data_IF_822962081363
#
_entry.id   IF_822962081363
#
_cell.length_a   1.000
_cell.length_b   1.000
_cell.length_c   1.000
_cell.angle_alpha   90.00
_cell.angle_beta   90.00
_cell.angle_gamma   90.00
#
_symmetry.space_group_name_H-M   'P 1'
#
loop_
_entity.id
_entity.type
_entity.pdbx_description
1 polymer ?
#
# COMPACT_ATOMS: atom_id res chain seq x y z
N UNK A 1 11.90 29.01 28.46
CA UNK A 1 10.84 28.54 28.04
C UNK A 1 10.27 27.70 28.57
N UNK A 2 8.78 28.18 29.16
CA UNK A 2 7.85 27.49 30.04
C UNK A 2 7.34 25.66 29.09
N UNK A 3 7.64 24.78 30.07
CA UNK A 3 7.72 23.65 29.14
C UNK A 3 6.32 23.28 28.39
N UNK A 4 5.31 24.26 29.14
CA UNK A 4 3.59 23.96 28.83
C UNK A 4 3.19 25.29 28.67
N UNK A 5 3.75 25.74 27.57
CA UNK A 5 2.71 27.21 27.21
C UNK A 5 1.81 26.23 26.23
N UNK A 6 0.25 26.63 26.87
CA UNK A 6 -0.78 25.70 26.05
C UNK A 6 -1.32 26.76 25.26
N UNK A 7 -1.32 27.59 25.43
CA UNK A 7 -1.63 29.49 24.71
C UNK A 7 -1.56 29.27 22.74
N UNK A 8 0.02 28.42 22.32
CA UNK A 8 0.40 28.47 21.27
C UNK A 8 0.35 27.30 20.66
N UNK A 9 -0.32 26.60 21.31
CA UNK A 9 -0.82 25.34 20.32
C UNK A 9 -1.98 25.28 19.03
N UNK A 10 -2.05 24.43 18.47
CA UNK A 10 -3.04 24.65 17.18
C UNK A 10 -4.42 23.82 18.34
N UNK A 11 -5.78 24.01 17.13
CA UNK A 11 -6.68 23.53 17.59
C UNK A 11 -6.64 22.13 16.48
N UNK A 12 -6.75 21.08 16.84
CA UNK A 12 -6.91 19.97 16.68
C UNK A 12 -7.63 19.78 14.96
N UNK A 13 -9.03 19.89 14.95
CA UNK A 13 -9.73 20.48 14.08
C UNK A 13 -9.80 19.14 13.16
N UNK A 14 -9.38 17.86 13.49
CA UNK A 14 -10.26 16.70 13.09
C UNK A 14 -11.19 16.34 12.93
N UNK A 15 -12.44 15.65 11.90
CA UNK A 15 -13.81 15.97 11.77
C UNK A 15 -13.80 14.51 13.29
N UNK A 16 -14.70 15.08 14.21
CA UNK A 16 -15.54 14.12 15.38
C UNK A 16 -16.53 13.06 14.77
N UNK A 17 -16.72 12.15 15.61
CA UNK A 17 -18.12 10.96 15.22
C UNK A 17 -19.25 12.39 14.96
N UNK A 18 -19.63 13.22 15.52
CA UNK A 18 -20.91 13.93 15.49
C UNK A 18 -20.65 15.11 14.17
N UNK A 19 -19.75 14.76 13.56
CA UNK A 19 -19.49 15.81 12.50
C UNK A 19 -18.81 17.33 12.53
N UNK A 20 -18.57 17.66 13.59
CA UNK A 20 -17.73 18.91 14.03
C UNK A 20 -16.63 18.47 14.18
N UNK A 21 -15.64 19.90 13.85
CA UNK A 21 -14.48 19.71 13.86
C UNK A 21 -14.08 20.07 15.64
N UNK A 22 -12.89 19.08 15.82
CA UNK A 22 -11.92 18.79 16.68
C UNK A 22 -11.32 19.97 17.75
N UNK A 23 -12.67 20.39 18.51
CA UNK A 23 -11.86 21.90 19.98
C UNK A 23 -10.98 21.22 20.53
N UNK A 24 -10.10 20.34 20.69
CA UNK A 24 -9.34 19.76 21.90
C UNK A 24 -8.09 20.17 21.31
N UNK A 25 -6.73 20.68 22.25
CA UNK A 25 -5.50 21.41 21.68
C UNK A 25 -4.73 19.95 20.78
N UNK A 26 -4.07 20.64 19.83
CA UNK A 26 -3.32 19.54 19.10
C UNK A 26 -1.43 19.30 19.41
N UNK A 27 -1.23 19.56 18.96
CA UNK A 27 0.30 19.30 19.62
C UNK A 27 1.34 20.13 18.29
N UNK A 28 2.32 20.49 18.72
CA UNK A 28 3.08 21.23 17.70
C UNK A 28 4.09 20.15 16.53
N UNK A 29 4.21 18.95 16.19
CA UNK A 29 4.27 18.04 15.57
C UNK A 29 3.50 18.27 14.42
N UNK A 30 2.39 17.60 14.12
CA UNK A 30 0.95 17.46 13.21
C UNK A 30 -0.03 18.08 13.72
N UNK A 31 -0.06 18.83 14.76
CA UNK A 31 -1.41 19.80 14.53
C UNK A 31 -2.42 19.22 15.34
N UNK A 32 -2.18 17.81 15.52
CA UNK A 32 -3.43 17.07 15.79
C UNK A 32 -3.40 15.81 17.33
N UNK A 33 -4.42 16.29 17.83
CA UNK A 33 -4.61 16.20 19.92
C UNK A 33 -4.57 14.54 19.68
N UNK A 34 -4.12 13.62 21.07
CA UNK A 34 -3.82 12.37 20.86
C UNK A 34 -4.86 11.25 20.72
N UNK A 35 -6.33 11.77 20.59
CA UNK A 35 -7.51 11.02 19.93
C UNK A 35 -7.71 10.80 18.74
N UNK A 36 -6.52 12.05 18.08
CA UNK A 36 -6.96 12.10 16.16
C UNK A 36 -5.54 12.20 15.87
N UNK A 37 -4.48 11.44 15.80
CA UNK A 37 -3.37 10.67 15.84
C UNK A 37 -2.26 11.56 16.52
N UNK A 38 -2.51 12.17 17.39
CA UNK A 38 -1.23 13.56 17.77
C UNK A 38 -0.42 12.76 18.25
N UNK A 39 -0.89 10.95 18.75
CA UNK A 39 0.36 10.46 19.77
C UNK A 39 0.92 9.55 18.18
N UNK A 40 0.60 9.81 16.68
CA UNK A 40 0.99 8.93 15.90
C UNK A 40 2.31 9.40 15.35
N UNK A 41 3.11 8.46 15.25
CA UNK A 41 4.37 8.29 14.44
C UNK A 41 4.31 8.42 13.15
N UNK A 42 2.95 8.26 12.39
CA UNK A 42 3.16 7.80 10.85
C UNK A 42 3.63 6.38 10.70
N UNK A 43 3.32 5.86 9.61
CA UNK A 43 4.06 4.32 9.13
C UNK A 43 5.78 4.58 9.26
N UNK A 44 6.02 3.72 8.93
CA UNK A 44 7.78 3.57 9.33
C UNK A 44 8.53 2.60 8.30
N UNK A 45 7.66 1.31 8.10
CA UNK A 45 7.58 0.58 6.98
C UNK A 45 7.34 0.93 5.64
N UNK A 46 7.57 0.53 4.69
CA UNK A 46 7.55 0.11 3.26
C UNK A 46 5.65 -0.11 2.83
N UNK A 47 5.61 -1.09 3.79
CA UNK A 47 3.91 -1.46 3.55
C UNK A 47 2.91 -0.37 4.22
N UNK A 48 3.76 -0.27 5.55
CA UNK A 48 2.20 0.66 6.17
C UNK A 48 2.28 2.32 5.13
N UNK A 49 3.55 2.92 4.73
CA UNK A 49 3.50 3.96 4.63
C UNK A 49 2.55 3.35 2.64
N UNK A 50 2.46 2.53 2.03
CA UNK A 50 2.23 2.55 0.51
C UNK A 50 0.16 1.89 1.75
N UNK A 51 0.05 1.34 2.46
CA UNK A 51 -0.92 1.19 3.11
C UNK A 51 -1.76 2.75 3.33
N UNK A 52 -1.29 4.01 3.68
CA UNK A 52 -1.31 4.78 4.18
C UNK A 52 -1.55 5.95 2.76
N UNK A 53 -1.63 5.34 1.87
CA UNK A 53 -1.57 5.89 0.53
C UNK A 53 -2.22 5.65 -0.38
N UNK A 54 -2.70 4.72 -0.38
CA UNK A 54 -3.93 4.11 -0.57
C UNK A 54 -5.56 4.24 -0.03
N UNK A 55 -5.34 4.89 1.32
CA UNK A 55 -6.42 5.43 1.75
C UNK A 55 -7.15 6.57 1.04
N UNK A 56 -6.73 7.48 0.78
CA UNK A 56 -7.00 8.84 -0.01
C UNK A 56 -7.83 8.24 -1.45
N UNK A 57 -7.47 7.31 -1.98
CA UNK A 57 -8.16 5.98 -3.47
C UNK A 57 -9.06 6.00 -2.95
N UNK A 58 -9.48 4.67 -1.78
CA UNK A 58 -10.09 4.32 -1.38
C UNK A 58 -11.59 4.99 -0.40
N UNK A 59 -11.57 6.24 -0.21
CA UNK A 59 -12.08 6.98 0.37
C UNK A 59 -12.76 8.35 -1.07
N UNK A 60 -12.16 8.09 -1.81
CA UNK A 60 -13.23 8.61 -3.66
C UNK A 60 -12.48 9.90 -3.80
N UNK A 61 -10.82 10.18 -3.29
CA UNK A 61 -10.35 11.58 -3.26
C UNK A 61 -9.39 11.30 -4.32
N UNK A 62 -9.08 10.22 -4.78
CA UNK A 62 -7.77 9.08 -5.19
C UNK A 62 -7.49 9.84 -6.33
N UNK A 63 -8.48 10.43 -7.60
CA UNK A 63 -8.16 10.98 -8.69
C UNK A 63 -6.98 11.96 -8.89
N UNK A 64 -6.56 12.80 -7.77
CA UNK A 64 -5.76 14.07 -8.02
C UNK A 64 -4.25 13.79 -7.17
N UNK A 65 -4.28 12.78 -6.35
CA UNK A 65 -3.29 12.35 -5.31
C UNK A 65 -2.24 11.40 -5.66
N UNK A 66 -2.56 10.42 -6.79
CA UNK A 66 -1.69 9.11 -7.46
C UNK A 66 -1.25 9.84 -8.69
N UNK A 67 -0.10 10.58 -8.57
CA UNK A 67 0.39 11.22 -10.22
C UNK A 67 1.20 10.09 -10.18
N UNK A 68 1.40 8.59 -11.27
CA UNK A 68 1.93 8.02 -11.54
C UNK A 68 2.72 6.55 -9.94
N UNK A 69 3.47 6.03 -10.94
CA UNK A 69 4.45 5.30 -10.19
C UNK A 69 5.36 5.43 -8.88
N UNK A 70 5.63 5.07 -7.81
CA UNK A 70 6.78 5.03 -7.44
C UNK A 70 7.87 4.72 -8.08
N UNK A 71 8.87 5.25 -7.97
CA UNK A 71 10.44 5.23 -9.25
C UNK A 71 10.74 4.76 -8.23
N UNK A 72 11.31 4.39 -7.23
CA UNK A 72 12.37 3.39 -6.12
C UNK A 72 11.15 2.02 -6.08
N UNK A 73 10.48 2.20 -5.73
CA UNK A 73 10.26 0.39 -6.16
C UNK A 73 9.56 -0.06 -6.89
N UNK A 74 9.65 1.57 -8.22
CA UNK A 74 10.06 0.13 -9.29
C UNK A 74 11.24 0.10 -10.40
N UNK A 75 12.21 0.65 -9.62
CA UNK A 75 13.87 0.27 -9.59
C UNK A 75 13.81 -0.87 -8.95
N UNK A 76 13.61 -0.87 -7.64
CA UNK A 76 13.80 -2.59 -6.71
C UNK A 76 13.24 -3.16 -7.61
N UNK A 77 12.04 -3.20 -8.12
CA UNK A 77 11.41 -4.49 -9.22
C UNK A 77 12.02 -4.95 -9.64
N UNK A 78 12.40 -4.05 -10.41
CA UNK A 78 13.24 -4.74 -11.77
C UNK A 78 14.88 -5.17 -10.85
N UNK A 79 15.34 -4.53 -10.27
CA UNK A 79 16.65 -5.25 -9.32
C UNK A 79 16.47 -6.55 -9.03
N UNK A 80 15.37 -6.66 -8.00
CA UNK A 80 15.06 -7.81 -7.65
C UNK A 80 14.63 -9.15 -8.53
N UNK A 81 13.95 -8.46 -9.37
CA UNK A 81 13.65 -9.79 -10.64
C UNK A 81 14.67 -10.04 -11.59
N UNK A 82 15.94 -9.23 -11.73
CA UNK A 82 17.39 -9.68 -12.49
C UNK A 82 18.37 -10.41 -11.36
N UNK A 83 17.98 -10.30 -10.12
CA UNK A 83 19.16 -11.35 -9.32
C UNK A 83 18.05 -12.75 -9.73
N UNK A 84 16.74 -12.85 -9.10
CA UNK A 84 16.07 -13.83 -9.35
C UNK A 84 16.25 -14.51 -10.99
N UNK A 85 16.33 -13.97 -11.87
CA UNK A 85 16.23 -14.15 -13.03
C UNK A 85 17.94 -15.22 -12.85
N UNK A 86 18.82 -14.42 -12.32
CA UNK A 86 20.27 -15.00 -12.45
C UNK A 86 20.04 -16.31 -11.36
N UNK A 87 19.85 -16.35 -10.24
CA UNK A 87 19.94 -17.29 -9.40
C UNK A 87 18.93 -18.53 -9.54
N UNK A 88 17.62 -18.15 -10.92
CA UNK A 88 16.69 -19.16 -11.57
C UNK A 88 17.86 -20.13 -12.54
N UNK A 89 18.71 -19.31 -13.65
CA UNK A 89 19.34 -19.38 -14.76
C UNK A 89 20.84 -20.26 -14.03
N UNK A 90 21.33 -20.09 -12.69
CA UNK A 90 22.15 -20.70 -12.18
C UNK A 90 21.57 -22.30 -11.66
N UNK A 91 20.28 -22.39 -11.40
CA UNK A 91 19.83 -23.41 -10.36
C UNK A 91 20.51 -23.66 -8.97
N UNK A 92 20.50 -22.27 -8.79
CA UNK A 92 21.01 -22.00 -6.93
C UNK A 92 19.82 -22.62 -6.32
N UNK A 93 20.34 -23.33 -5.46
CA UNK A 93 19.38 -23.93 -3.76
C UNK A 93 19.63 -22.97 -2.85
N UNK A 94 20.18 -22.42 -3.01
CA UNK A 94 20.45 -21.27 -1.57
C UNK A 94 18.80 -20.63 -1.50
N UNK A 95 18.17 -21.43 -0.67
CA UNK A 95 17.19 -21.09 -0.01
C UNK A 95 17.19 -19.31 1.01
N UNK A 96 18.13 -19.40 1.75
CA UNK A 96 18.52 -18.54 2.45
C UNK A 96 18.70 -17.05 1.85
N UNK A 97 19.36 -17.13 0.71
CA UNK A 97 19.94 -16.13 -0.29
C UNK A 97 18.45 -15.61 -0.64
N UNK A 98 17.75 -16.74 -1.11
CA UNK A 98 16.45 -16.41 -1.72
C UNK A 98 15.51 -15.81 -0.88
N UNK A 99 15.43 -16.08 0.41
CA UNK A 99 14.56 -15.81 1.15
C UNK A 99 15.14 -14.30 2.04
N UNK A 100 15.99 -14.31 1.94
CA UNK A 100 16.74 -12.52 2.38
C UNK A 100 16.59 -11.48 1.01
N UNK A 101 16.60 -12.10 -0.32
CA UNK A 101 16.10 -11.12 -0.97
C UNK A 101 14.70 -10.96 -1.16
N UNK A 102 13.92 -11.96 -1.05
CA UNK A 102 12.67 -11.58 -1.45
C UNK A 102 11.71 -10.73 0.22
N UNK A 103 12.36 -11.43 1.66
CA UNK A 103 12.24 -10.39 2.42
C UNK A 103 12.67 -9.10 2.44
N UNK A 104 13.30 -8.40 1.70
CA UNK A 104 14.13 -7.30 1.28
C UNK A 104 13.36 -6.33 0.53
N UNK A 105 12.73 -7.46 -1.01
CA UNK A 105 12.17 -6.68 -1.96
C UNK A 105 10.58 -6.91 -2.20
N UNK A 106 9.84 -7.87 -1.55
CA UNK A 106 8.74 -8.58 -1.46
C UNK A 106 7.33 -7.58 -1.97
N UNK A 107 7.42 -6.18 -1.26
CA UNK A 107 6.40 -4.95 -1.17
C UNK A 107 6.88 -4.54 -3.12
N UNK A 108 8.15 -4.41 -3.77
CA UNK A 108 8.07 -4.16 -4.74
C UNK A 108 7.96 -4.81 -5.78
N UNK A 109 8.18 -6.50 -5.82
CA UNK A 109 7.47 -7.31 -6.50
C UNK A 109 5.96 -7.78 -6.22
N UNK A 110 5.55 -7.08 -5.25
CA UNK A 110 4.15 -7.16 -5.03
C UNK A 110 3.29 -6.24 -5.92
N UNK A 111 3.83 -4.82 -6.13
CA UNK A 111 3.19 -3.55 -6.45
C UNK A 111 3.72 -3.56 -8.30
N UNK A 112 5.02 -4.50 -8.51
CA UNK A 112 5.32 -3.99 -10.08
C UNK A 112 5.50 -5.39 -10.98
N UNK A 113 5.22 -6.49 -10.19
CA UNK A 113 5.21 -8.07 -11.05
C UNK A 113 4.70 -7.76 -12.47
N UNK A 114 3.16 -7.17 -12.45
CA UNK A 114 2.49 -7.21 -13.87
C UNK A 114 3.32 -6.18 -15.32
N UNK A 115 4.18 -5.70 -13.99
CA UNK A 115 4.63 -4.50 -15.08
C UNK A 115 5.98 -4.77 -15.61
N UNK A 116 6.63 -6.05 -14.64
CA UNK A 116 8.01 -6.22 -15.05
C UNK A 116 7.53 -7.93 -16.25
N UNK A 117 6.31 -8.52 -15.80
CA UNK A 117 5.81 -9.35 -17.11
C UNK A 117 5.45 -8.70 -18.67
N UNK A 118 4.99 -7.00 -18.48
CA UNK A 118 4.50 -6.73 -19.60
C UNK A 118 5.83 -5.93 -19.75
N UNK A 119 7.01 -5.79 -19.61
CA UNK A 119 8.60 -6.02 -19.70
C UNK A 119 9.41 -6.63 -20.63
N UNK A 120 9.21 -8.06 -19.74
CA UNK A 120 10.20 -9.27 -19.73
C UNK A 120 9.35 -10.17 -19.90
N UNK A 121 8.57 -10.38 -20.25
CA UNK A 121 7.11 -11.71 -20.67
C UNK A 121 7.05 -12.68 -19.58
N UNK A 122 6.31 -13.63 -19.87
CA UNK A 122 5.50 -14.44 -19.07
C UNK A 122 6.79 -15.29 -17.94
N UNK A 123 7.82 -15.93 -18.21
CA UNK A 123 8.81 -16.53 -17.58
C UNK A 123 9.10 -15.47 -15.89
N UNK A 124 9.34 -14.29 -16.17
CA UNK A 124 9.24 -13.49 -15.18
C UNK A 124 8.59 -13.20 -14.22
N UNK A 125 6.97 -13.73 -15.02
CA UNK A 125 5.75 -13.58 -13.53
C UNK A 125 6.38 -14.73 -13.15
N UNK A 126 6.46 -15.74 -13.70
CA UNK A 126 6.15 -16.96 -12.89
C UNK A 126 7.64 -17.27 -12.29
N UNK A 127 8.74 -16.82 -12.58
CA UNK A 127 9.95 -16.73 -11.36
C UNK A 127 9.45 -15.97 -10.26
N UNK A 128 9.14 -14.51 -10.41
CA UNK A 128 8.47 -13.66 -9.33
C UNK A 128 7.61 -14.16 -8.26
N UNK A 129 6.43 -14.52 -9.19
CA UNK A 129 5.35 -15.67 -8.34
C UNK A 129 5.95 -16.65 -6.99
N UNK A 130 6.70 -17.35 -8.15
CA UNK A 130 6.99 -18.86 -7.72
C UNK A 130 8.35 -18.31 -5.87
N UNK A 131 8.75 -17.66 -6.37
CA UNK A 131 9.69 -17.03 -5.34
C UNK A 131 8.93 -16.51 -4.28
N UNK A 132 8.12 -15.58 -4.56
CA UNK A 132 6.80 -14.85 -3.29
C UNK A 132 6.36 -16.28 -2.51
N UNK A 133 5.62 -17.04 -3.47
CA UNK A 133 4.61 -17.40 -2.76
C UNK A 133 5.49 -19.09 -1.74
N UNK A 134 6.90 -19.06 -2.48
CA UNK A 134 7.58 -20.41 -1.65
C UNK A 134 7.97 -19.40 -0.26
N UNK A 135 8.85 -18.20 -0.40
CA UNK A 135 8.88 -17.20 1.03
C UNK A 135 7.62 -17.04 2.13
N UNK A 136 6.46 -16.93 1.42
CA UNK A 136 5.14 -16.66 2.20
C UNK A 136 4.88 -17.67 2.59
N UNK A 137 4.58 -19.09 1.91
CA UNK A 137 4.74 -20.46 2.89
C UNK A 137 5.59 -20.64 3.54
N UNK A 138 7.06 -20.25 3.83
CA UNK A 138 8.30 -20.47 4.49
C UNK A 138 7.35 -19.86 6.27
N UNK A 139 6.87 -18.69 6.07
CA UNK A 139 6.99 -17.90 7.17
C UNK A 139 5.53 -18.01 7.61
N UNK A 140 4.76 -18.81 7.22
CA UNK A 140 3.03 -19.09 6.95
C UNK A 140 2.60 -17.67 7.16
N UNK A 141 2.54 -16.83 6.12
CA UNK A 141 1.67 -15.36 6.06
C UNK A 141 1.47 -15.76 4.53
N UNK A 142 0.58 -14.19 4.77
CA UNK A 142 -0.02 -14.10 3.17
C UNK A 142 0.25 -13.08 2.36
N UNK A 143 0.55 -13.41 1.44
CA UNK A 143 1.02 -12.14 -0.07
C UNK A 143 -0.07 -10.74 0.46
N UNK A 144 0.92 -9.38 0.25
CA UNK A 144 0.65 -8.25 0.53
C UNK A 144 -1.24 -8.22 -0.65
N UNK A 145 -2.52 -7.46 0.05
CA UNK A 145 -3.88 -7.40 -0.28
C UNK A 145 -3.63 -6.43 -1.61
N UNK A 146 -2.53 -5.56 -1.68
CA UNK A 146 -2.70 -4.63 -2.74
C UNK A 146 -2.03 -4.38 -4.04
N UNK A 147 -3.15 -3.83 -4.94
CA UNK A 147 -2.32 -3.98 -6.09
C UNK A 147 -2.65 -2.58 -6.35
N UNK A 148 -1.41 -2.22 -6.03
CA UNK A 148 -1.65 -0.37 -5.82
C UNK A 148 -1.46 0.52 -6.97
N UNK A 149 -0.30 -0.39 -7.81
CA UNK A 149 0.04 0.36 -8.68
C UNK A 149 0.03 -0.26 -10.34
N UNK A 150 -0.87 -1.13 -10.25
CA UNK A 150 -1.47 -2.13 -11.48
C UNK A 150 -3.02 -1.06 -11.47
N UNK A 151 -3.54 -0.73 -12.41
CA UNK A 151 -4.42 -0.44 -13.10
C UNK A 151 -5.31 -1.99 -13.05
N UNK A 152 -6.18 -1.88 -11.92
CA UNK A 152 -7.10 -3.30 -12.21
C UNK A 152 -7.62 -2.94 -13.43
N UNK A 153 -7.78 -3.26 -14.77
CA UNK A 153 -8.36 -3.67 -15.71
C UNK A 153 -9.87 -4.40 -15.38
N UNK A 154 -10.90 -3.78 -15.13
CA UNK A 154 -12.16 -4.69 -14.80
C UNK A 154 -11.72 -5.90 -15.93
N UNK A 155 -11.82 -6.68 -14.88
CA UNK A 155 -11.78 -8.34 -16.23
C UNK A 155 -11.89 -8.71 -17.33
N UNK A 156 -11.28 -7.94 -18.30
CA UNK A 156 -11.08 -7.09 -19.78
C UNK A 156 -11.76 -8.60 -20.89
N UNK A 157 -11.40 -9.78 -19.84
CA UNK A 157 -11.82 -11.42 -20.49
C UNK A 157 -12.54 -11.95 -20.25
N UNK A 158 -13.15 -11.65 -18.98
CA UNK A 158 -14.87 -11.88 -18.58
C UNK A 158 -15.34 -11.11 -18.26
N UNK A 159 -16.66 -11.05 -19.09
CA UNK A 159 -18.06 -10.40 -18.62
C UNK A 159 -18.71 -11.04 -17.04
N UNK A 160 -17.99 -10.13 -15.88
CA UNK A 160 -18.93 -10.92 -14.63
C UNK A 160 -19.50 -9.74 -14.17
N UNK A 161 -20.78 -11.03 -13.87
CA UNK A 161 -22.01 -9.53 -13.50
C UNK A 161 -21.90 -9.40 -12.10
N UNK A 162 -22.13 -8.40 -11.66
CA UNK A 162 -21.35 -7.80 -10.43
C UNK A 162 -22.07 -8.72 -9.40
N UNK A 163 -21.04 -9.42 -8.31
CA UNK A 163 -21.61 -10.07 -7.70
C UNK A 163 -22.02 -9.56 -6.13
N UNK A 164 -23.18 -10.02 -5.43
CA UNK A 164 -24.10 -9.04 -4.68
C UNK A 164 -22.84 -8.55 -3.04
N UNK A 165 -21.82 -9.47 -2.96
CA UNK A 165 -20.54 -8.58 -2.06
C UNK A 165 -19.97 -7.63 -2.94
N UNK A 166 -19.99 -7.46 -4.10
CA UNK A 166 -19.02 -6.28 -4.59
C UNK A 166 -19.92 -4.87 -5.03
N UNK A 167 -21.75 -5.08 -4.89
CA UNK A 167 -22.56 -4.45 -4.87
C UNK A 167 -22.68 -3.93 -3.94
N UNK A 168 -22.69 -4.86 -2.57
CA UNK A 168 -22.41 -3.99 -0.77
C UNK A 168 -21.32 -3.02 -0.74
N UNK A 169 -20.07 -3.75 -1.08
CA UNK A 169 -19.33 -2.86 -1.13
C UNK A 169 -19.09 -1.46 -1.76
N UNK A 170 -19.61 -1.36 -3.06
CA UNK A 170 -20.18 -0.28 -3.64
C UNK A 170 -21.02 0.83 -3.00
N UNK A 171 -22.40 0.09 -2.22
CA UNK A 171 -22.91 1.24 -2.03
C UNK A 171 -22.69 1.55 -0.32
N UNK A 172 -21.82 0.64 0.78
CA UNK A 172 -20.88 1.27 1.90
C UNK A 172 -20.42 3.07 1.29
N UNK A 173 -19.28 2.58 0.11
CA UNK A 173 -18.45 3.50 -0.68
C UNK A 173 -20.00 4.45 -0.84
N UNK A 174 -21.22 4.25 -1.42
CA UNK A 174 -22.09 5.65 -1.43
C UNK A 174 -22.37 6.58 -0.46
N UNK A 175 -22.64 5.95 0.34
CA UNK A 175 -23.27 6.80 1.90
C UNK A 175 -22.27 7.05 2.02
N UNK A 176 -20.94 7.65 1.80
CA UNK A 176 -19.86 8.84 2.14
C UNK A 176 -20.37 9.92 1.02
N UNK A 177 -21.63 9.93 0.58
CA UNK A 177 -21.78 11.23 -0.13
C UNK A 177 -22.24 12.72 0.72
N UNK A 178 -21.40 13.45 0.78
CA UNK A 178 -21.50 14.60 1.64
C UNK A 178 -23.32 15.20 1.35
N UNK A 179 -23.73 15.46 2.48
CA UNK A 179 -25.08 16.40 2.53
C UNK A 179 -23.97 17.50 2.59
N UNK A 180 -24.31 18.75 2.49
CA UNK A 180 -23.97 20.16 2.79
C UNK A 180 -24.53 20.49 3.48
#
# INVERSE_FOLDING_TARGET
>A
MSKFDLESLPKCGAKTRSGNPCKRLGNKRNGRCKLHGGRSTGAKTIEGKLAVRTNPIKNGAGWNVIQGYDPELSEYSIEAYLQLFDMAKLNNTDSSELNALIAQHRVALECFKYRVLEYYGADSFIIIQSALDAHYKDIDSQHLHFHIHTKVVKAPYFHQRMSEARKQFLLINKAFKFNW
#
